data_IF_059250587866
#
_entry.id   IF_059250587866
#
_cell.length_a   1.000
_cell.length_b   1.000
_cell.length_c   1.000
_cell.angle_alpha   90.00
_cell.angle_beta   90.00
_cell.angle_gamma   90.00
#
_symmetry.space_group_name_H-M   'P 1'
#
loop_
_entity.id
_entity.type
_entity.pdbx_description
1 polymer ?
#
# COMPACT_ATOMS: atom_id res chain seq x y z
N UNK A 1 -24.15 2.52 18.69
CA UNK A 1 -24.51 1.30 17.59
C UNK A 1 -24.32 0.80 16.61
N UNK A 2 -24.03 1.53 15.28
CA UNK A 2 -23.61 1.08 14.11
C UNK A 2 -22.15 0.73 13.80
N UNK A 3 -21.36 1.50 14.77
CA UNK A 3 -19.72 0.86 15.00
C UNK A 3 -19.60 -0.47 15.50
N UNK A 4 -20.51 -1.01 16.89
CA UNK A 4 -20.31 -2.33 17.56
C UNK A 4 -20.99 -3.47 16.30
N UNK A 5 -22.35 -2.96 15.59
CA UNK A 5 -22.61 -3.90 14.97
C UNK A 5 -21.80 -4.04 13.15
N UNK A 6 -21.20 -3.33 12.99
CA UNK A 6 -20.18 -3.51 12.12
C UNK A 6 -18.47 -4.48 11.97
N UNK A 7 -18.86 -4.07 13.61
CA UNK A 7 -17.50 -4.72 14.24
C UNK A 7 -18.02 -6.72 14.79
N UNK A 8 -19.00 -6.39 14.86
CA UNK A 8 -19.72 -7.67 15.00
C UNK A 8 -19.96 -8.62 13.93
N UNK A 9 -19.82 -7.75 12.94
CA UNK A 9 -20.67 -8.47 11.00
C UNK A 9 -18.52 -8.51 11.01
N UNK A 10 -17.89 -7.96 10.65
CA UNK A 10 -16.54 -7.67 10.71
C UNK A 10 -16.03 -9.86 11.35
N UNK A 11 -16.19 -9.58 13.01
CA UNK A 11 -16.09 -11.01 13.46
C UNK A 11 -16.56 -11.80 13.08
N UNK A 12 -16.97 -12.29 12.49
CA UNK A 12 -18.21 -13.06 11.89
C UNK A 12 -17.29 -13.33 10.46
N UNK A 13 -16.88 -12.16 9.59
CA UNK A 13 -16.88 -12.53 8.54
C UNK A 13 -15.19 -12.65 8.69
N UNK A 14 -14.37 -12.95 9.47
CA UNK A 14 -13.45 -13.34 9.71
C UNK A 14 -13.32 -15.03 10.29
N UNK A 15 -13.94 -15.59 10.58
CA UNK A 15 -14.77 -17.01 10.71
C UNK A 15 -15.47 -17.32 9.57
N UNK A 16 -15.85 -17.21 8.76
CA UNK A 16 -16.38 -17.18 7.42
C UNK A 16 -16.17 -16.26 6.19
N UNK A 17 -15.25 -16.24 6.04
CA UNK A 17 -14.49 -15.24 5.00
C UNK A 17 -15.24 -15.23 3.43
N UNK A 18 -16.56 -16.22 3.45
CA UNK A 18 -16.99 -16.54 2.36
C UNK A 18 -18.85 -15.83 2.25
N UNK A 19 -19.02 -15.52 2.93
CA UNK A 19 -20.05 -15.08 3.59
C UNK A 19 -20.93 -13.47 2.89
N UNK A 20 -20.96 -13.79 1.69
CA UNK A 20 -21.37 -12.99 0.56
C UNK A 20 -22.05 -11.56 1.11
N UNK A 21 -23.58 -12.02 2.07
CA UNK A 21 -24.21 -11.32 2.81
C UNK A 21 -23.35 -10.70 3.69
N UNK A 22 -22.86 -11.30 4.65
CA UNK A 22 -22.07 -10.27 5.74
C UNK A 22 -21.05 -9.55 5.14
N UNK A 23 -20.32 -9.76 3.99
CA UNK A 23 -19.44 -8.93 3.30
C UNK A 23 -20.53 -7.60 2.39
N UNK A 24 -21.45 -7.75 1.94
CA UNK A 24 -22.33 -6.76 1.58
C UNK A 24 -22.78 -5.74 2.80
N UNK A 25 -23.35 -6.53 4.06
CA UNK A 25 -23.60 -5.23 5.15
C UNK A 25 -22.32 -4.83 5.55
N UNK A 26 -21.38 -5.27 5.32
CA UNK A 26 -20.18 -4.52 6.06
C UNK A 26 -19.41 -3.63 4.96
N UNK A 27 -20.17 -3.90 3.49
CA UNK A 27 -19.29 -2.45 2.79
C UNK A 27 -20.41 -1.68 3.18
N UNK A 28 -21.72 -1.67 3.27
CA UNK A 28 -22.58 -0.57 3.60
C UNK A 28 -22.40 -0.14 4.72
N UNK A 29 -22.65 -0.71 5.98
CA UNK A 29 -22.21 0.44 7.47
C UNK A 29 -20.94 0.50 7.67
N UNK A 30 -19.79 0.36 7.24
CA UNK A 30 -18.78 0.53 7.50
C UNK A 30 -17.13 0.36 6.81
N UNK A 31 -17.43 1.75 5.30
CA UNK A 31 -16.49 1.33 3.99
C UNK A 31 -15.11 1.00 4.75
N UNK A 32 -14.65 0.99 5.98
CA UNK A 32 -12.97 1.26 6.47
C UNK A 32 -12.62 -0.02 6.67
N UNK A 33 -13.77 -0.71 7.34
CA UNK A 33 -13.55 -2.18 8.31
C UNK A 33 -13.58 -3.05 7.13
N UNK A 34 -14.58 -2.64 6.02
CA UNK A 34 -14.21 -3.46 4.81
C UNK A 34 -13.44 -4.07 3.84
N UNK A 35 -12.55 -2.53 3.81
CA UNK A 35 -11.42 -2.85 2.84
C UNK A 35 -10.37 -3.34 4.12
N UNK A 36 -9.90 -3.12 5.37
CA UNK A 36 -9.23 -4.07 6.11
C UNK A 36 -9.71 -5.45 5.61
N UNK A 37 -11.20 -6.26 5.54
CA UNK A 37 -11.14 -7.15 5.09
C UNK A 37 -10.67 -7.82 4.11
N UNK A 38 -11.16 -6.70 3.03
CA UNK A 38 -10.24 -7.12 1.47
C UNK A 38 -8.85 -7.28 1.40
N UNK A 39 -8.05 -6.31 2.35
CA UNK A 39 -6.73 -6.34 2.46
C UNK A 39 -6.32 -7.61 2.98
N UNK A 40 -6.78 -7.75 3.93
CA UNK A 40 -6.62 -9.38 4.49
C UNK A 40 -7.23 -10.93 3.18
N UNK A 41 -7.55 -10.11 2.13
CA UNK A 41 -8.22 -11.52 1.21
C UNK A 41 -7.19 -11.91 0.73
N UNK A 42 -6.80 -10.12 -0.18
CA UNK A 42 -5.85 -9.62 -1.49
C UNK A 42 -4.07 -10.15 -0.69
N UNK A 43 -3.96 -10.08 0.39
CA UNK A 43 -2.77 -11.10 0.88
C UNK A 43 -3.07 -12.78 0.32
N UNK A 44 -4.02 -13.22 0.48
CA UNK A 44 -4.18 -14.75 -0.06
C UNK A 44 -3.88 -14.97 -1.59
N UNK A 45 -4.32 -13.66 -2.58
CA UNK A 45 -4.65 -13.64 -3.75
C UNK A 45 -4.22 -12.12 -4.40
N UNK A 46 -2.59 -12.02 -4.50
CA UNK A 46 -2.11 -10.62 -5.25
C UNK A 46 -2.90 -10.56 -6.62
N UNK A 47 -3.29 -11.51 -7.18
CA UNK A 47 -3.39 -11.56 -8.85
C UNK A 47 -5.31 -11.51 -8.73
N UNK A 48 -5.60 -11.27 -7.62
CA UNK A 48 -7.46 -10.84 -7.69
C UNK A 48 -7.74 -9.76 -8.24
N UNK A 49 -8.43 -9.72 -9.61
CA UNK A 49 -8.72 -8.66 -9.99
C UNK A 49 -9.99 -8.06 -9.80
N UNK A 50 -10.59 -8.59 -9.23
CA UNK A 50 -12.23 -8.12 -8.68
C UNK A 50 -11.54 -7.00 -7.17
N UNK A 51 -11.07 -7.82 -6.41
CA UNK A 51 -10.64 -7.85 -5.17
C UNK A 51 -9.90 -6.33 -5.29
N UNK A 52 -8.77 -6.24 -6.10
CA UNK A 52 -7.97 -5.22 -6.42
C UNK A 52 -8.62 -3.60 -7.02
N UNK A 53 -9.80 -4.37 -8.14
CA UNK A 53 -10.80 -3.16 -8.28
C UNK A 53 -11.95 -2.74 -7.70
N UNK A 54 -12.29 -3.45 -6.34
CA UNK A 54 -12.61 -3.08 -5.19
C UNK A 54 -11.91 -2.03 -4.08
N UNK A 55 -11.28 -2.05 -3.92
CA UNK A 55 -9.59 -1.16 -3.17
C UNK A 55 -9.38 -0.66 -4.00
N UNK A 56 -9.22 -0.41 -5.29
CA UNK A 56 -9.29 0.84 -5.71
C UNK A 56 -10.55 1.81 -5.98
N UNK A 57 -11.90 1.13 -5.88
CA UNK A 57 -12.90 2.28 -5.50
C UNK A 57 -13.15 2.55 -4.18
N UNK A 58 -12.48 1.78 -3.26
CA UNK A 58 -12.26 2.36 -1.99
C UNK A 58 -11.56 3.43 -1.87
N UNK A 59 -10.19 3.27 -2.19
CA UNK A 59 -8.92 4.68 -2.58
C UNK A 59 -9.91 5.44 -2.76
N UNK A 60 -10.30 5.56 -3.52
CA UNK A 60 -10.80 6.75 -4.33
C UNK A 60 -12.34 7.20 -3.53
N UNK A 61 -12.66 6.78 -2.66
CA UNK A 61 -13.63 7.11 -1.69
C UNK A 61 -13.24 8.39 -0.55
N UNK A 62 -13.97 9.60 -1.02
CA UNK A 62 -13.68 10.39 0.08
C UNK A 62 -13.66 10.31 1.54
N UNK A 63 -14.57 9.39 1.60
CA UNK A 63 -14.54 9.00 3.29
C UNK A 63 -13.83 7.53 3.58
N UNK A 64 -12.95 7.30 3.21
CA UNK A 64 -12.09 6.38 3.30
C UNK A 64 -10.84 7.07 4.33
N UNK A 65 -10.28 6.77 5.14
CA UNK A 65 -9.13 6.87 6.43
C UNK A 65 -8.25 7.26 5.63
N UNK A 66 -7.64 8.38 5.82
CA UNK A 66 -5.86 8.51 5.38
C UNK A 66 -4.83 7.04 5.02
N UNK A 67 -4.35 7.10 6.75
CA UNK A 67 -4.31 6.36 6.75
C UNK A 67 -4.34 4.74 6.01
N UNK A 68 -5.34 3.95 5.72
CA UNK A 68 -6.02 3.08 4.73
C UNK A 68 -5.84 3.19 3.54
N UNK A 69 -6.22 4.29 2.77
CA UNK A 69 -5.65 5.18 1.75
C UNK A 69 -4.08 4.19 1.41
N UNK A 70 -3.65 5.14 1.93
CA UNK A 70 -2.04 4.78 1.52
C UNK A 70 -1.69 3.36 2.05
N UNK A 71 -2.16 2.78 2.82
CA UNK A 71 -2.44 0.91 3.18
C UNK A 71 -2.82 0.21 1.56
N UNK A 72 -4.22 0.90 1.14
CA UNK A 72 -4.68 -0.03 0.25
C UNK A 72 -3.46 0.03 -0.90
N UNK A 73 -3.20 1.47 -1.16
CA UNK A 73 -1.76 2.04 -2.42
C UNK A 73 -0.83 0.82 -2.59
N UNK A 74 -0.63 1.08 -1.53
CA UNK A 74 1.10 -0.10 -1.38
C UNK A 74 0.27 -1.98 -1.58
N UNK A 75 -0.29 -2.18 -1.06
CA UNK A 75 -1.16 -3.63 -1.43
C UNK A 75 -1.59 -3.86 -2.96
N UNK A 76 -1.74 -2.50 -3.68
CA UNK A 76 -2.19 -2.45 -4.83
C UNK A 76 -0.83 -2.24 -5.69
N UNK A 77 0.84 -2.22 -5.14
CA UNK A 77 1.87 -1.89 -5.65
C UNK A 77 2.01 -0.08 -6.61
N UNK A 78 0.80 0.78 -5.86
CA UNK A 78 1.01 1.81 -6.03
C UNK A 78 2.29 2.65 -4.89
N UNK A 79 2.25 4.01 -5.44
CA UNK A 79 2.83 4.48 -4.58
C UNK A 79 2.35 5.58 -3.61
N UNK A 80 3.04 5.08 -2.42
CA UNK A 80 2.27 5.34 -0.79
C UNK A 80 3.42 6.92 -0.23
N UNK A 81 2.13 7.63 0.02
CA UNK A 81 2.86 8.85 0.88
C UNK A 81 3.98 8.90 2.23
N UNK A 82 3.54 7.51 2.65
CA UNK A 82 3.81 6.83 3.95
C UNK A 82 5.59 6.09 3.42
N UNK A 83 5.58 5.29 2.28
CA UNK A 83 6.63 4.28 2.11
C UNK A 83 7.54 5.29 0.71
N UNK A 84 6.90 6.78 0.43
CA UNK A 84 7.22 7.61 -0.78
C UNK A 84 9.11 7.45 -0.27
N UNK A 85 9.57 7.63 0.37
CA UNK A 85 11.13 7.17 0.41
C UNK A 85 11.70 5.66 -0.31
N UNK A 86 11.11 4.97 0.66
CA UNK A 86 11.33 3.38 -0.02
C UNK A 86 10.65 3.69 -1.69
N UNK A 87 9.86 4.23 -2.06
CA UNK A 87 9.33 4.02 -3.48
C UNK A 87 10.66 4.81 -4.46
N UNK A 88 11.36 5.70 -3.95
CA UNK A 88 12.23 6.51 -4.29
C UNK A 88 13.60 5.54 -4.73
N UNK A 89 13.76 4.67 -3.16
CA UNK A 89 14.82 3.78 -3.77
C UNK A 89 14.72 2.88 -4.41
N UNK A 90 13.26 2.23 -4.87
CA UNK A 90 13.34 1.29 -5.48
C UNK A 90 13.30 1.98 -7.28
N UNK A 91 12.88 2.93 -7.31
CA UNK A 91 13.03 3.93 -8.77
C UNK A 91 14.35 3.81 -9.13
N UNK A 92 15.15 4.47 -7.93
CA UNK A 92 16.39 4.83 -8.47
C UNK A 92 17.25 3.63 -8.39
N UNK A 93 16.85 2.13 -8.18
CA UNK A 93 17.51 1.27 -8.08
C UNK A 93 17.21 0.56 -9.51
N UNK A 94 16.06 0.77 -10.31
CA UNK A 94 16.05 0.34 -11.48
C UNK A 94 16.47 1.26 -12.82
N UNK A 95 16.62 2.62 -11.93
CA UNK A 95 17.42 3.70 -13.27
C UNK A 95 18.88 3.31 -13.00
N UNK A 96 19.28 2.89 -12.13
CA UNK A 96 20.90 2.65 -11.80
C UNK A 96 21.09 1.41 -13.01
N UNK A 97 20.11 0.07 -12.98
CA UNK A 97 20.36 -0.64 -13.88
C UNK A 97 19.97 -0.87 -15.18
N UNK A 98 19.36 0.52 -15.54
CA UNK A 98 19.67 1.27 -16.92
C UNK A 98 20.49 2.33 -17.38
N UNK A 99 21.28 2.22 -16.53
CA UNK A 99 22.93 3.05 -16.36
C UNK A 99 22.11 4.69 -16.85
N UNK A 100 20.80 5.11 -15.89
CA UNK A 100 20.43 6.35 -15.88
C UNK A 100 20.68 6.91 -14.56
N UNK A 101 21.98 7.48 -14.50
CA UNK A 101 22.98 7.65 -13.20
C UNK A 101 22.42 9.10 -12.50
N UNK A 102 22.28 10.02 -13.58
CA UNK A 102 21.93 11.56 -13.40
C UNK A 102 20.36 11.25 -12.71
N UNK A 103 19.35 10.73 -13.07
CA UNK A 103 18.09 10.68 -12.74
C UNK A 103 17.90 10.04 -11.78
N UNK A 104 18.64 8.70 -11.62
CA UNK A 104 18.79 7.68 -10.13
C UNK A 104 18.95 9.09 -9.00
N UNK A 105 20.36 9.79 -9.30
CA UNK A 105 20.75 11.05 -8.18
C UNK A 105 19.70 11.68 -7.76
N UNK A 106 18.90 11.85 -8.87
CA UNK A 106 17.81 13.19 -8.67
C UNK A 106 16.82 12.54 -7.36
N UNK A 107 16.63 11.05 -7.38
CA UNK A 107 15.47 10.51 -6.76
C UNK A 107 16.10 10.57 -5.14
N UNK A 108 17.37 9.85 -5.44
CA UNK A 108 18.31 9.96 -4.19
C UNK A 108 18.30 11.06 -3.38
N UNK A 109 18.69 11.84 -3.82
CA UNK A 109 18.88 13.33 -3.06
C UNK A 109 17.57 13.87 -2.56
N UNK A 110 16.21 13.35 -3.17
CA UNK A 110 15.02 13.76 -2.20
C UNK A 110 14.73 13.16 -1.25
N UNK A 111 15.49 12.28 -0.81
CA UNK A 111 15.45 11.24 0.77
C UNK A 111 16.27 12.12 1.69
N UNK A 112 15.31 13.09 3.06
CA UNK A 112 16.13 13.51 3.28
C UNK A 112 17.07 13.01 4.54
N UNK A 113 18.08 13.70 5.25
CA UNK A 113 19.03 13.00 5.87
C UNK A 113 18.90 12.21 6.77
N UNK A 114 18.22 13.00 7.87
CA UNK A 114 17.16 12.68 8.96
C UNK A 114 16.49 11.61 8.60
N UNK A 115 16.18 10.87 7.29
CA UNK A 115 16.07 9.59 7.17
C UNK A 115 16.40 8.30 7.74
N UNK A 116 15.80 7.50 7.99
CA UNK A 116 16.40 6.12 8.23
C UNK A 116 16.96 5.32 6.82
N UNK A 117 16.08 5.76 5.93
CA UNK A 117 17.04 5.42 4.71
C UNK A 117 18.34 5.97 4.24
N UNK A 118 18.74 7.23 4.70
CA UNK A 118 19.65 8.09 3.80
C UNK A 118 21.22 7.39 3.76
N UNK A 119 21.56 6.34 4.71
CA UNK A 119 22.34 5.60 4.32
C UNK A 119 22.78 4.52 3.18
N UNK A 120 21.35 4.09 2.83
CA UNK A 120 21.39 3.43 1.77
C UNK A 120 21.20 4.28 0.39
N UNK A 121 20.22 5.28 0.62
CA UNK A 121 20.38 6.04 -0.59
C UNK A 121 21.98 6.99 -0.58
N UNK A 122 23.16 6.80 -0.37
CA UNK A 122 24.41 7.44 0.45
C UNK A 122 24.93 6.39 -0.73
N UNK A 123 24.33 5.07 -0.03
CA UNK A 123 25.47 4.16 -1.08
C UNK A 123 24.88 3.66 -2.33
N UNK A 124 23.62 4.08 -2.62
CA UNK A 124 23.46 3.82 -4.29
C UNK A 124 23.63 4.92 -5.03
N UNK A 125 23.86 6.46 -4.22
CA UNK A 125 24.68 7.52 -5.49
C UNK A 125 25.95 7.14 -5.65
N UNK A 126 26.74 6.65 -4.40
CA UNK A 126 28.03 6.30 -4.75
C UNK A 126 28.67 4.90 -5.47
N UNK A 127 28.30 3.96 -4.82
CA UNK A 127 28.58 2.71 -5.76
C UNK A 127 27.67 2.41 -7.04
N UNK A 128 26.30 3.62 -7.05
CA UNK A 128 25.37 2.92 -8.11
C UNK A 128 24.89 1.51 -8.54
N UNK A 129 24.58 1.08 -7.28
CA UNK A 129 24.13 -0.42 -7.11
C UNK A 129 25.07 -1.32 -7.03
N UNK A 130 26.02 -1.17 -7.30
CA UNK A 130 27.36 -2.07 -7.46
C UNK A 130 27.75 -2.74 -5.87
N UNK A 131 27.90 -3.57 -5.89
CA UNK A 131 28.28 -4.63 -4.37
C UNK A 131 29.79 -4.36 -4.60
N UNK A 132 30.65 -4.15 -4.40
CA UNK A 132 31.83 -4.37 -4.28
C UNK A 132 32.28 -5.92 -4.11
#
# INVERSE_FOLDING_TARGET
>A
YKTKEANEIYANLIQDPSNKNLLEQLKNKNTNLYAIFLLKENINDFNNTTLQNELKQIYNNAQTNTLLKNIIALSLGDKSIFLKNYDKLLEAYKLLEQNKIEEANVLLSQIKENSSLNQIAKNLKHYQGITQ
#
